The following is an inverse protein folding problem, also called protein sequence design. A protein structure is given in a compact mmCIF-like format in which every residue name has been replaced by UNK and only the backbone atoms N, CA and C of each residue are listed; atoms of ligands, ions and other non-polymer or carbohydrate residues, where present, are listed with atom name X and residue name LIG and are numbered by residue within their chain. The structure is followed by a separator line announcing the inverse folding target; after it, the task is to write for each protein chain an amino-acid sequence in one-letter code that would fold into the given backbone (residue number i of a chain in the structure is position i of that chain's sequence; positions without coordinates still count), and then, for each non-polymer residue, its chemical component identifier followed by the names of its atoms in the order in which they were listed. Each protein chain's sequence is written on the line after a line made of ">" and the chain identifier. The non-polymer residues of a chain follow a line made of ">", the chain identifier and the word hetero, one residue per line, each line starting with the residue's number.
data_IF_788710918005
#
_entry.id   IF_788710918005
#
_cell.length_a   1.000
_cell.length_b   1.000
_cell.length_c   1.000
_cell.angle_alpha   90.00
_cell.angle_beta   90.00
_cell.angle_gamma   90.00
#
_symmetry.space_group_name_H-M   'P 1'
#
loop_
_entity.id
_entity.type
_entity.pdbx_description
1 polymer ?
#
# COMPACT_ATOMS: atom_id res chain seq x y z
N UNK A 1 -10.96 27.50 -11.34
CA UNK A 1 -12.25 27.08 -12.19
C UNK A 1 -12.19 26.06 -13.67
N UNK A 2 -10.45 26.62 -14.08
CA UNK A 2 -10.04 25.66 -15.55
C UNK A 2 -9.90 24.12 -15.14
N UNK A 3 -9.53 23.78 -14.42
CA UNK A 3 -9.36 22.29 -13.63
C UNK A 3 -10.48 21.57 -13.48
N UNK A 4 -11.94 22.04 -13.53
CA UNK A 4 -12.79 21.90 -13.38
C UNK A 4 -14.13 22.01 -13.85
N UNK A 5 -13.34 23.01 -15.14
CA UNK A 5 -14.94 22.72 -16.35
C UNK A 5 -15.12 21.85 -17.05
N UNK A 6 -14.18 20.91 -17.32
CA UNK A 6 -14.48 19.61 -18.08
C UNK A 6 -14.57 18.87 -17.04
N UNK A 7 -15.39 18.56 -15.76
CA UNK A 7 -15.57 17.88 -14.82
C UNK A 7 -16.47 17.86 -14.27
N UNK A 8 -17.32 19.63 -14.58
CA UNK A 8 -18.24 19.46 -13.54
C UNK A 8 -19.09 20.84 -14.06
N UNK A 9 -20.46 20.60 -13.88
CA UNK A 9 -20.97 21.60 -14.28
C UNK A 9 -20.91 23.09 -13.21
N UNK A 10 -19.97 23.88 -13.91
CA UNK A 10 -19.93 25.43 -12.85
C UNK A 10 -21.16 26.52 -13.10
N UNK A 11 -21.39 26.91 -11.82
CA UNK A 11 -22.24 27.94 -11.88
C UNK A 11 -21.22 28.97 -10.84
N UNK A 12 -20.89 30.38 -11.37
CA UNK A 12 -20.19 31.18 -10.68
C UNK A 12 -21.22 31.99 -9.87
N UNK A 13 -21.00 32.20 -8.84
CA UNK A 13 -22.19 33.41 -7.34
C UNK A 13 -21.28 33.99 -6.70
N UNK A 14 -21.50 35.10 -6.66
CA UNK A 14 -20.88 35.97 -5.75
C UNK A 14 -21.46 36.19 -4.30
N UNK A 15 -20.61 35.80 -3.38
CA UNK A 15 -21.48 35.68 -2.01
C UNK A 15 -20.90 36.60 -1.37
N UNK A 16 -22.20 36.73 -0.66
CA UNK A 16 -22.58 38.07 0.55
C UNK A 16 -21.91 39.57 -0.49
N UNK A 17 -23.43 39.59 -1.40
CA UNK A 17 -23.63 40.19 -2.44
C UNK A 17 -23.75 41.58 -1.47
N UNK A 18 -24.26 41.67 -0.32
CA UNK A 18 -24.85 42.88 0.27
C UNK A 18 -23.92 43.56 1.15
N UNK A 19 -22.81 43.26 0.42
CA UNK A 19 -21.18 43.87 0.71
C UNK A 19 -21.05 44.91 -0.31
N UNK A 20 -21.92 44.82 -1.39
CA UNK A 20 -21.43 45.65 -2.33
C UNK A 20 -22.40 46.39 -2.93
N UNK A 21 -22.26 47.68 -3.62
CA UNK A 21 -23.08 48.47 -4.02
C UNK A 21 -23.74 48.18 -5.35
N UNK A 22 -25.18 48.31 -5.93
CA UNK A 22 -25.53 47.63 -6.97
C UNK A 22 -25.06 48.46 -8.55
N UNK A 23 -23.86 49.69 -8.17
CA UNK A 23 -23.23 50.01 -9.48
C UNK A 23 -21.67 49.36 -9.64
N UNK A 24 -21.48 48.60 -8.28
CA UNK A 24 -19.99 48.02 -8.08
C UNK A 24 -20.48 46.41 -8.48
N UNK A 25 -21.62 46.26 -8.50
CA UNK A 25 -21.90 44.91 -8.34
C UNK A 25 -22.18 44.09 -9.90
N UNK A 26 -22.54 45.28 -10.75
CA UNK A 26 -22.48 45.34 -12.51
C UNK A 26 -21.60 45.62 -12.95
N UNK A 27 -20.23 46.28 -12.46
CA UNK A 27 -19.24 46.15 -13.19
C UNK A 27 -18.45 45.24 -12.59
N UNK A 28 -18.90 44.78 -11.33
CA UNK A 28 -18.03 43.33 -11.01
C UNK A 28 -18.37 42.29 -11.28
N UNK A 29 -19.26 41.96 -11.91
CA UNK A 29 -20.50 40.53 -13.23
C UNK A 29 -19.88 41.35 -14.18
N UNK A 30 -19.73 42.23 -15.32
CA UNK A 30 -18.85 42.60 -16.11
C UNK A 30 -17.47 42.04 -16.30
N UNK A 31 -16.84 42.25 -15.36
CA UNK A 31 -15.40 42.14 -15.57
C UNK A 31 -15.36 40.44 -15.24
N UNK A 32 -15.74 39.79 -14.10
CA UNK A 32 -16.16 38.13 -13.90
C UNK A 32 -16.09 37.53 -15.40
N UNK A 33 -17.16 38.16 -16.34
CA UNK A 33 -18.05 37.24 -17.49
C UNK A 33 -16.77 37.69 -18.02
N UNK A 34 -16.25 38.97 -18.37
CA UNK A 34 -14.65 38.95 -19.35
C UNK A 34 -13.69 38.60 -18.91
N UNK A 35 -13.29 37.81 -17.64
CA UNK A 35 -11.69 36.98 -17.49
C UNK A 35 -12.25 35.64 -17.30
N UNK A 36 -13.73 35.29 -17.71
CA UNK A 36 -13.98 33.80 -17.81
C UNK A 36 -14.05 33.42 -19.02
N UNK A 37 -14.20 34.49 -20.10
CA UNK A 37 -14.42 34.33 -21.36
C UNK A 37 -13.05 34.53 -21.62
N UNK A 38 -11.53 35.16 -21.28
CA UNK A 38 -10.63 35.60 -21.39
C UNK A 38 -9.58 33.89 -21.47
N UNK A 39 -9.74 33.61 -20.17
CA UNK A 39 -8.96 32.39 -19.77
C UNK A 39 -10.17 30.92 -20.77
N UNK A 40 -10.84 31.09 -21.19
CA UNK A 40 -11.44 30.00 -21.54
C UNK A 40 -12.48 28.89 -20.79
N UNK A 41 -12.90 29.55 -19.75
CA UNK A 41 -13.72 28.77 -18.61
C UNK A 41 -15.03 28.30 -18.83
N UNK A 42 -15.29 27.32 -19.02
CA UNK A 42 -16.77 26.68 -19.71
C UNK A 42 -17.22 26.77 -18.29
N UNK A 43 -18.27 27.78 -18.06
CA UNK A 43 -19.03 27.79 -17.07
C UNK A 43 -20.19 26.97 -17.54
N UNK A 44 -21.27 26.52 -16.55
CA UNK A 44 -22.99 26.17 -16.92
C UNK A 44 -23.62 27.13 -17.75
N UNK A 45 -23.89 26.82 -18.81
CA UNK A 45 -25.74 27.47 -19.67
C UNK A 45 -26.21 26.90 -19.81
N UNK A 46 -27.68 27.31 -19.25
CA UNK A 46 -28.62 26.87 -19.69
C UNK A 46 -29.37 25.91 -21.11
N UNK A 47 -29.70 25.47 -21.41
CA UNK A 47 -30.63 25.36 -22.39
C UNK A 47 -31.42 26.08 -22.65
N UNK A 48 -31.35 26.54 -24.05
CA UNK A 48 -32.42 27.66 -24.60
C UNK A 48 -32.97 26.89 -25.92
N UNK A 49 -32.95 25.55 -26.03
CA UNK A 49 -33.08 24.87 -27.13
C UNK A 49 -34.67 24.94 -27.48
N UNK A 50 -35.32 24.80 -26.22
CA UNK A 50 -36.51 24.31 -25.71
C UNK A 50 -37.59 25.49 -25.69
N UNK A 51 -38.40 25.55 -26.51
CA UNK A 51 -39.36 26.71 -26.69
C UNK A 51 -39.96 26.90 -25.29
N UNK A 52 -40.66 25.96 -24.81
CA UNK A 52 -41.05 26.48 -23.22
C UNK A 52 -40.81 26.85 -22.53
N UNK A 53 -39.00 27.14 -22.31
CA UNK A 53 -38.12 27.46 -21.50
C UNK A 53 -36.78 28.40 -22.18
N UNK A 54 -37.15 28.73 -23.06
CA UNK A 54 -35.74 29.85 -23.53
C UNK A 54 -35.96 30.89 -23.20
N UNK A 55 -36.77 31.31 -23.07
CA UNK A 55 -37.04 33.06 -22.94
C UNK A 55 -36.50 32.81 -21.18
N UNK A 56 -37.08 31.68 -20.25
CA UNK A 56 -36.50 32.03 -18.67
C UNK A 56 -35.52 31.39 -18.90
N UNK A 57 -34.97 30.76 -19.26
CA UNK A 57 -33.43 30.59 -19.62
C UNK A 57 -32.54 31.30 -19.88
N UNK A 58 -32.97 32.07 -20.74
CA UNK A 58 -32.14 33.19 -21.63
C UNK A 58 -31.73 34.48 -20.54
N UNK A 59 -32.83 34.71 -20.15
CA UNK A 59 -32.78 35.79 -18.84
C UNK A 59 -32.21 35.33 -17.56
N UNK A 60 -31.86 33.78 -17.25
CA UNK A 60 -31.40 33.36 -16.23
C UNK A 60 -29.66 33.26 -16.44
N UNK A 61 -29.47 32.87 -17.43
CA UNK A 61 -27.97 32.92 -18.54
C UNK A 61 -27.83 34.38 -17.98
N UNK A 62 -28.33 35.40 -18.31
CA UNK A 62 -27.96 36.89 -18.39
C UNK A 62 -27.67 37.24 -16.85
N UNK A 63 -28.05 36.50 -15.77
CA UNK A 63 -27.75 36.89 -14.20
C UNK A 63 -26.51 36.22 -14.07
N UNK A 64 -25.96 35.28 -14.78
CA UNK A 64 -24.75 34.84 -14.28
C UNK A 64 -23.57 35.48 -14.32
N UNK A 65 -22.59 35.85 -13.52
CA UNK A 65 -22.73 35.01 -12.56
C UNK A 65 -23.59 35.77 -10.81
N UNK A 66 -24.12 34.84 -10.14
CA UNK A 66 -25.44 35.15 -9.64
C UNK A 66 -25.15 36.32 -8.00
N UNK A 67 -25.40 37.25 -7.60
CA UNK A 67 -25.26 37.69 -6.85
C UNK A 67 -25.89 37.22 -5.53
N UNK A 68 -25.58 36.81 -4.48
CA UNK A 68 -26.50 35.85 -3.41
C UNK A 68 -26.31 36.59 -1.80
N UNK A 69 -27.11 36.48 -1.53
CA UNK A 69 -27.34 36.65 0.21
C UNK A 69 -27.29 35.70 1.11
N UNK A 70 -27.06 34.98 1.58
CA UNK A 70 -27.54 34.07 2.97
C UNK A 70 -27.66 33.96 4.06
N UNK A 71 -28.52 34.15 4.79
CA UNK A 71 -29.25 34.20 6.00
C UNK A 71 -29.78 33.01 6.70
N UNK A 72 -29.77 32.02 7.71
CA UNK A 72 -30.28 31.24 8.72
C UNK A 72 -31.67 31.64 9.18
N UNK A 73 -31.18 33.05 9.45
CA UNK A 73 -32.01 33.84 10.55
C UNK A 73 -33.17 34.37 9.97
N UNK A 74 -34.73 34.41 10.88
CA UNK A 74 -35.99 35.14 10.12
C UNK A 74 -36.02 36.21 11.44
N UNK A 75 -36.44 37.24 10.08
CA UNK A 75 -36.83 38.88 10.76
C UNK A 75 -38.13 38.83 10.46
N UNK A 76 -38.65 39.88 11.19
CA UNK A 76 -40.25 39.85 11.10
C UNK A 76 -40.15 40.89 10.34
N UNK A 77 -40.38 41.61 9.50
CA UNK A 77 -40.34 42.58 8.25
C UNK A 77 -42.25 42.61 8.04
N UNK A 78 -42.82 43.68 8.61
CA UNK A 78 -44.73 43.39 8.97
C UNK A 78 -44.82 42.70 9.24
N UNK A 79 -45.87 41.84 8.49
CA UNK A 79 -46.33 40.52 8.88
C UNK A 79 -46.06 39.53 8.52
N UNK A 80 -44.58 39.36 7.94
CA UNK A 80 -44.27 38.29 7.30
C UNK A 80 -43.05 37.88 8.08
N UNK A 81 -42.69 36.89 8.35
CA UNK A 81 -41.46 36.14 9.02
C UNK A 81 -40.17 35.73 7.73
N UNK A 82 -38.93 36.37 7.15
CA UNK A 82 -38.83 36.26 6.18
C UNK A 82 -37.16 35.87 6.50
N UNK A 83 -36.45 35.09 5.66
CA UNK A 83 -35.19 34.72 6.24
C UNK A 83 -34.28 36.40 5.71
N UNK A 84 -33.64 36.96 6.59
CA UNK A 84 -33.20 38.20 5.98
C UNK A 84 -31.55 38.32 7.42
N UNK A 85 -30.79 39.11 6.97
CA UNK A 85 -29.57 39.61 7.64
C UNK A 85 -30.14 41.15 8.00
N UNK A 86 -29.88 41.38 9.37
CA UNK A 86 -29.95 42.62 9.90
C UNK A 86 -29.09 43.39 10.02
N UNK A 87 -28.98 44.91 10.10
CA UNK A 87 -27.81 45.73 10.10
C UNK A 87 -28.60 46.83 10.80
N UNK A 88 -27.49 47.84 11.32
CA UNK A 88 -27.60 48.54 12.11
C UNK A 88 -28.45 49.89 10.83
N UNK A 89 -28.39 49.88 10.02
CA UNK A 89 -28.94 50.69 8.52
C UNK A 89 -30.01 49.74 7.90
N UNK A 90 -30.45 48.87 8.26
CA UNK A 90 -31.49 48.17 7.57
C UNK A 90 -31.52 46.45 7.75
N UNK A 91 -32.51 46.03 6.44
CA UNK A 91 -31.93 44.39 6.94
C UNK A 91 -32.64 44.03 5.79
N UNK A 92 -31.42 43.40 5.25
CA UNK A 92 -31.17 42.46 3.72
C UNK A 92 -32.10 41.30 3.67
N UNK A 93 -33.12 41.44 2.96
CA UNK A 93 -34.46 40.37 2.80
C UNK A 93 -33.46 39.10 1.47
N UNK A 94 -33.54 38.11 2.01
CA UNK A 94 -32.85 37.16 0.81
C UNK A 94 -33.63 36.83 -0.39
N UNK A 95 -34.91 36.78 0.04
CA UNK A 95 -35.76 36.07 -0.84
C UNK A 95 -36.67 37.35 -1.66
N UNK A 96 -35.78 38.74 -1.93
CA UNK A 96 -36.50 39.82 -2.15
C UNK A 96 -35.39 39.84 -3.42
N UNK A 97 -35.89 39.86 -4.82
CA UNK A 97 -34.83 39.75 -6.10
C UNK A 97 -34.49 41.37 -6.59
N UNK A 98 -34.96 42.36 -5.44
CA UNK A 98 -34.82 43.51 -5.58
C UNK A 98 -33.26 43.76 -4.80
N UNK A 99 -33.09 43.05 -3.91
CA UNK A 99 -32.08 42.82 -3.02
C UNK A 99 -30.75 41.88 -3.11
N UNK A 100 -31.03 40.89 -3.56
CA UNK A 100 -29.94 39.70 -4.49
C UNK A 100 -30.69 38.63 -5.52
N UNK A 101 -29.62 38.01 -5.72
CA UNK A 101 -30.33 36.91 -7.25
C UNK A 101 -30.74 35.26 -6.67
N UNK A 102 -30.81 35.45 -4.87
CA UNK A 102 -31.27 34.24 -4.43
C UNK A 102 -32.12 33.29 -5.42
N UNK A 103 -33.37 33.96 -4.94
CA UNK A 103 -34.59 33.55 -5.80
C UNK A 103 -33.97 32.98 -7.13
N UNK A 104 -33.69 33.40 -8.15
CA UNK A 104 -33.04 33.22 -9.44
C UNK A 104 -32.63 32.07 -9.44
N UNK A 105 -31.27 31.88 -8.48
CA UNK A 105 -30.12 30.69 -8.43
C UNK A 105 -30.99 29.62 -7.58
N UNK A 106 -32.56 29.86 -6.58
CA UNK A 106 -33.04 28.59 -6.33
C UNK A 106 -33.97 27.66 -7.32
N UNK A 107 -34.51 28.46 -8.46
CA UNK A 107 -35.43 28.72 -8.92
C UNK A 107 -34.79 27.56 -10.50
N UNK A 108 -33.58 28.19 -10.46
CA UNK A 108 -32.30 27.49 -11.26
C UNK A 108 -32.18 26.08 -11.45
N UNK A 109 -31.74 26.10 -9.51
CA UNK A 109 -30.93 24.87 -9.46
C UNK A 109 -31.90 23.62 -9.13
N UNK A 110 -33.04 23.88 -8.59
CA UNK A 110 -34.35 22.85 -8.26
C UNK A 110 -35.08 22.90 -8.67
N UNK A 111 -35.90 23.56 -9.48
CA UNK A 111 -37.14 23.79 -10.46
C UNK A 111 -37.13 23.76 -11.63
N UNK A 112 -36.18 23.61 -12.67
CA UNK A 112 -35.94 23.99 -13.72
C UNK A 112 -34.99 23.09 -14.38
N UNK A 113 -34.05 22.98 -13.99
CA UNK A 113 -33.06 22.93 -15.03
C UNK A 113 -31.88 21.81 -14.44
N UNK A 114 -32.63 20.88 -13.01
CA UNK A 114 -31.94 19.81 -12.63
C UNK A 114 -31.72 18.92 -13.60
N UNK A 115 -32.76 18.48 -14.29
CA UNK A 115 -32.61 17.23 -14.89
C UNK A 115 -31.62 17.59 -16.21
N UNK A 116 -31.08 18.67 -16.63
CA UNK A 116 -30.42 19.38 -17.85
C UNK A 116 -29.03 18.95 -16.94
N UNK A 117 -28.85 19.24 -15.96
CA UNK A 117 -27.38 19.33 -15.27
C UNK A 117 -27.17 17.90 -14.86
N UNK A 118 -28.09 17.43 -14.67
CA UNK A 118 -27.72 15.70 -14.31
C UNK A 118 -27.29 15.06 -15.78
N UNK A 119 -27.91 15.35 -16.84
CA UNK A 119 -27.89 14.24 -18.58
C UNK A 119 -26.59 14.87 -18.83
N UNK A 120 -26.16 16.31 -18.79
CA UNK A 120 -24.96 17.35 -19.00
C UNK A 120 -23.80 16.44 -18.77
N UNK A 121 -23.65 15.73 -17.37
CA UNK A 121 -22.77 15.32 -15.95
C UNK A 121 -22.77 14.25 -16.54
N UNK A 122 -23.80 13.18 -17.14
CA UNK A 122 -23.63 11.99 -17.57
C UNK A 122 -23.03 12.15 -18.91
N UNK A 123 -23.69 13.03 -20.17
CA UNK A 123 -23.35 12.98 -21.36
C UNK A 123 -21.59 13.26 -21.91
N UNK A 124 -21.82 14.21 -21.03
CA UNK A 124 -20.40 14.97 -21.31
C UNK A 124 -19.45 15.14 -20.66
N UNK A 125 -19.81 14.98 -19.15
CA UNK A 125 -18.26 15.20 -18.17
C UNK A 125 -18.19 13.96 -17.67
N UNK A 126 -18.94 12.55 -17.24
CA UNK A 126 -18.22 11.43 -17.14
C UNK A 126 -18.28 10.75 -18.12
N UNK A 127 -18.82 10.65 -19.65
CA UNK A 127 -18.25 10.07 -21.07
C UNK A 127 -16.62 10.52 -21.04
N UNK A 128 -16.12 12.16 -20.88
CA UNK A 128 -15.20 12.28 -20.76
C UNK A 128 -14.05 11.85 -20.10
N UNK A 129 -14.64 11.46 -18.60
CA UNK A 129 -13.65 10.72 -17.84
C UNK A 129 -13.81 9.11 -18.22
N UNK A 130 -14.26 8.38 -18.57
CA UNK A 130 -14.95 7.28 -18.82
C UNK A 130 -13.88 7.03 -20.29
N UNK A 131 -13.73 7.73 -21.30
CA UNK A 131 -12.87 7.41 -22.24
C UNK A 131 -11.96 7.89 -21.95
N UNK A 132 -11.09 9.03 -21.27
CA UNK A 132 -10.01 8.82 -20.82
C UNK A 132 -9.39 7.67 -19.78
N UNK A 133 -10.69 7.17 -19.18
CA UNK A 133 -9.93 5.81 -18.69
C UNK A 133 -10.23 4.65 -18.83
N UNK A 134 -10.86 4.54 -20.05
CA UNK A 134 -10.99 3.28 -21.30
C UNK A 134 -9.44 3.50 -21.69
N UNK A 135 -9.10 4.03 -21.95
CA UNK A 135 -7.95 4.78 -22.97
C UNK A 135 -6.59 4.24 -21.73
N UNK A 136 -6.36 5.02 -20.60
CA UNK A 136 -5.35 4.71 -19.33
C UNK A 136 -5.45 3.13 -19.01
N UNK A 137 -6.76 2.53 -19.38
CA UNK A 137 -6.83 0.94 -19.52
C UNK A 137 -6.68 -0.25 -20.54
N UNK A 138 -5.77 0.99 -21.64
CA UNK A 138 -5.35 0.00 -22.85
C UNK A 138 -6.65 -0.17 -23.65
N UNK A 139 -7.75 0.63 -23.67
CA UNK A 139 -9.25 0.12 -24.63
C UNK A 139 -8.80 1.37 -25.53
N UNK A 140 -8.69 1.17 -27.18
CA UNK A 140 -8.47 2.15 -28.01
C UNK A 140 -9.81 2.06 -28.92
N UNK A 141 -10.24 2.90 -29.36
CA UNK A 141 -11.36 2.43 -30.68
C UNK A 141 -10.76 2.09 -31.58
N UNK A 142 -9.51 1.97 -32.12
CA UNK A 142 -8.63 2.03 -33.20
C UNK A 142 -7.53 1.40 -32.93
N UNK A 143 -6.96 0.00 -33.55
CA UNK A 143 -6.02 -0.72 -33.51
C UNK A 143 -4.43 -0.08 -34.54
N UNK A 144 -3.94 -1.06 -34.89
CA UNK A 144 -2.21 -0.28 -35.57
C UNK A 144 -2.79 0.00 -36.53
N UNK A 145 -3.26 -0.42 -37.07
CA UNK A 145 -4.11 -0.33 -38.86
C UNK A 145 -5.12 0.70 -38.95
N UNK A 146 -5.24 1.61 -37.80
CA UNK A 146 -6.14 2.70 -38.07
C UNK A 146 -8.09 2.16 -38.20
N UNK A 147 -7.87 0.67 -38.10
CA UNK A 147 -9.41 -0.08 -38.17
C UNK A 147 -10.51 -0.16 -36.58
N UNK A 148 -11.44 -0.06 -36.58
CA UNK A 148 -12.37 0.36 -35.38
C UNK A 148 -12.19 -1.48 -34.41
N UNK A 149 -11.98 -1.34 -33.46
CA UNK A 149 -11.59 -2.31 -32.60
C UNK A 149 -12.89 -2.91 -31.58
N UNK A 150 -13.65 -3.78 -31.78
CA UNK A 150 -14.38 -4.38 -31.34
C UNK A 150 -14.23 -4.58 -29.77
N UNK A 151 -14.99 -3.85 -29.01
CA UNK A 151 -14.54 -3.76 -27.83
C UNK A 151 -14.79 -5.34 -27.03
N UNK A 152 -15.35 -6.24 -27.35
CA UNK A 152 -15.48 -7.59 -27.05
C UNK A 152 -13.93 -8.36 -27.16
N UNK A 153 -13.56 -7.74 -28.43
CA UNK A 153 -11.91 -8.57 -29.42
C UNK A 153 -11.15 -7.52 -28.30
N UNK A 154 -11.13 -6.36 -28.03
CA UNK A 154 -9.60 -6.27 -26.96
C UNK A 154 -9.77 -6.37 -25.83
N UNK A 155 -11.18 -6.90 -25.10
CA UNK A 155 -11.02 -7.76 -23.91
C UNK A 155 -10.76 -9.50 -23.87
N UNK A 156 -11.08 -9.80 -24.90
CA UNK A 156 -10.86 -11.48 -25.45
C UNK A 156 -9.27 -11.26 -24.98
N UNK A 157 -8.19 -10.30 -26.38
CA UNK A 157 -7.11 -10.05 -26.32
C UNK A 157 -6.62 -10.11 -24.75
N UNK A 158 -6.71 -9.00 -24.18
CA UNK A 158 -6.48 -8.95 -23.10
C UNK A 158 -6.53 -9.57 -21.85
N UNK A 159 -7.27 -10.59 -21.99
CA UNK A 159 -7.91 -11.72 -20.98
C UNK A 159 -6.76 -13.09 -21.53
N UNK A 160 -6.82 -13.04 -22.81
CA UNK A 160 -5.37 -14.30 -23.20
C UNK A 160 -4.19 -13.75 -22.92
N UNK A 161 -3.73 -12.36 -23.18
CA UNK A 161 -2.29 -11.58 -22.64
C UNK A 161 -2.10 -12.45 -21.50
N UNK A 162 -2.75 -11.80 -20.38
CA UNK A 162 -3.06 -11.91 -19.15
C UNK A 162 -2.79 -13.69 -18.61
N UNK A 163 -3.56 -14.28 -19.39
CA UNK A 163 -3.83 -15.95 -19.13
C UNK A 163 -2.18 -16.35 -19.69
N UNK A 164 -1.75 -15.81 -20.50
CA UNK A 164 -0.50 -16.26 -21.28
C UNK A 164 1.14 -15.55 -20.19
N UNK A 165 0.91 -14.46 -19.68
CA UNK A 165 1.47 -13.76 -18.61
C UNK A 165 1.32 -14.43 -17.27
N UNK A 166 0.47 -14.84 -17.24
CA UNK A 166 0.36 -15.86 -15.86
C UNK A 166 1.18 -17.53 -15.50
N UNK A 167 1.02 -17.90 -17.12
CA UNK A 167 1.03 -19.46 -17.29
C UNK A 167 2.73 -18.71 -17.42
N UNK A 168 3.30 -18.13 -18.53
CA UNK A 168 4.66 -17.74 -18.34
C UNK A 168 5.36 -17.51 -16.85
N UNK A 169 4.63 -16.64 -15.64
CA UNK A 169 5.26 -16.69 -14.64
C UNK A 169 5.11 -17.85 -13.51
N UNK A 170 3.93 -19.12 -13.98
CA UNK A 170 4.24 -20.00 -13.59
C UNK A 170 5.60 -21.44 -13.93
N UNK A 171 5.08 -20.93 -15.45
CA UNK A 171 6.40 -21.65 -15.90
C UNK A 171 8.20 -21.30 -14.94
N UNK A 172 8.05 -20.13 -14.58
CA UNK A 172 9.59 -19.52 -14.16
C UNK A 172 9.44 -20.04 -13.02
N UNK A 173 8.28 -19.91 -12.37
CA UNK A 173 8.44 -20.31 -10.90
C UNK A 173 8.82 -21.94 -10.81
N UNK A 174 8.32 -22.46 -11.85
CA UNK A 174 8.63 -24.01 -12.03
C UNK A 174 10.18 -24.23 -12.38
N UNK A 175 10.78 -23.63 -13.04
CA UNK A 175 11.75 -23.72 -13.86
C UNK A 175 13.17 -23.53 -12.63
N UNK A 176 12.46 -22.35 -11.38
CA UNK A 176 13.63 -22.17 -10.60
C UNK A 176 13.60 -22.56 -9.09
N UNK A 177 12.05 -23.26 -9.05
CA UNK A 177 12.09 -24.66 -8.46
C UNK A 177 13.04 -25.60 -8.65
N UNK A 178 12.75 -26.24 -10.01
CA UNK A 178 13.66 -27.01 -10.14
C UNK A 178 15.00 -26.96 -10.01
N UNK A 179 15.79 -25.25 -10.48
CA UNK A 179 17.13 -25.81 -10.31
C UNK A 179 17.56 -25.69 -8.91
N UNK A 180 16.91 -25.03 -7.77
CA UNK A 180 16.64 -24.90 -6.35
C UNK A 180 17.14 -26.19 -6.17
N UNK A 181 16.19 -27.39 -6.20
CA UNK A 181 16.12 -29.01 -6.16
C UNK A 181 17.34 -29.28 -6.74
N UNK A 182 17.60 -28.81 -7.75
CA UNK A 182 19.23 -29.89 -8.19
C UNK A 182 20.46 -28.99 -7.09
N UNK A 183 20.15 -27.56 -6.98
CA UNK A 183 21.25 -27.44 -6.15
C UNK A 183 21.30 -27.79 -4.94
N UNK A 184 20.29 -28.04 -4.29
CA UNK A 184 19.97 -28.49 -2.79
C UNK A 184 20.05 -29.77 -2.96
N UNK A 185 20.06 -30.89 -3.65
CA UNK A 185 20.65 -31.91 -3.98
C UNK A 185 22.03 -32.43 -3.95
N UNK A 186 22.30 -31.51 -4.68
CA UNK A 186 24.10 -31.46 -4.66
C UNK A 186 24.46 -31.17 -3.49
N UNK A 187 24.18 -30.13 -2.87
CA UNK A 187 24.35 -29.32 -1.37
C UNK A 187 24.39 -30.90 -0.10
N UNK A 188 23.68 -31.36 -0.31
CA UNK A 188 23.55 -32.78 0.37
C UNK A 188 24.17 -33.66 0.01
N UNK A 189 24.28 -33.79 -1.26
CA UNK A 189 25.32 -35.20 -1.91
C UNK A 189 26.67 -34.73 -1.28
N UNK A 190 27.33 -33.26 -1.29
CA UNK A 190 28.38 -33.29 -0.80
C UNK A 190 28.65 -33.02 0.68
N UNK A 191 27.45 -32.63 1.51
CA UNK A 191 27.88 -33.10 3.11
C UNK A 191 27.31 -34.49 3.27
N UNK A 192 26.85 -35.12 2.75
CA UNK A 192 26.87 -36.49 3.02
C UNK A 192 28.26 -36.93 2.79
N UNK A 193 28.70 -36.85 1.66
CA UNK A 193 29.99 -37.20 1.32
C UNK A 193 31.04 -36.63 2.36
N UNK A 194 31.51 -35.34 2.71
CA UNK A 194 31.94 -34.93 3.34
C UNK A 194 32.17 -35.79 5.22
N UNK A 195 30.40 -36.10 5.53
CA UNK A 195 30.15 -36.93 6.84
C UNK A 195 31.10 -38.48 6.92
N UNK A 196 30.59 -39.07 5.65
CA UNK A 196 30.92 -40.40 4.96
C UNK A 196 32.67 -40.17 5.28
N UNK A 197 33.25 -38.93 4.47
CA UNK A 197 34.86 -39.08 5.26
C UNK A 197 35.07 -38.85 6.24
N UNK A 198 34.58 -37.44 7.26
CA UNK A 198 34.77 -37.69 8.55
C UNK A 198 34.58 -39.06 9.26
N UNK A 199 33.72 -39.81 8.88
CA UNK A 199 33.10 -41.31 10.16
C UNK A 199 34.31 -42.29 9.54
N UNK A 200 34.91 -42.42 8.50
CA UNK A 200 35.76 -43.45 8.23
C UNK A 200 37.31 -42.82 8.62
N UNK A 201 37.90 -41.41 8.79
CA UNK A 201 38.79 -40.56 9.81
C UNK A 201 38.35 -41.15 11.09
N UNK A 202 37.35 -40.52 11.60
CA UNK A 202 36.84 -41.06 12.72
C UNK A 202 37.12 -42.50 13.17
N UNK A 203 36.72 -43.54 12.29
CA UNK A 203 37.29 -44.99 12.41
C UNK A 203 38.26 -45.54 12.27
N UNK A 204 39.00 -44.86 12.06
CA UNK A 204 40.31 -45.46 11.48
C UNK A 204 41.25 -44.85 12.67
N UNK A 205 41.17 -43.69 13.14
CA UNK A 205 41.84 -42.86 14.28
C UNK A 205 41.19 -43.96 15.71
N UNK A 206 40.38 -44.02 15.82
CA UNK A 206 39.59 -44.79 16.86
C UNK A 206 40.12 -46.28 16.81
N UNK A 207 40.88 -47.24 15.88
CA UNK A 207 41.16 -48.28 15.67
C UNK A 207 42.63 -48.15 16.11
N UNK A 208 43.51 -46.75 15.88
CA UNK A 208 44.35 -47.09 16.09
C UNK A 208 45.02 -46.04 17.55
N UNK A 209 43.86 -45.56 18.18
CA UNK A 209 43.81 -45.22 19.71
C UNK A 209 44.06 -46.94 20.76
N UNK A 210 42.71 -47.54 19.93
CA UNK A 210 42.84 -48.85 20.71
C UNK A 210 44.18 -49.65 20.39
N UNK A 211 44.56 -49.85 19.24
CA UNK A 211 45.94 -50.00 19.53
C UNK A 211 46.90 -49.50 20.34
N UNK A 212 46.97 -48.60 20.74
CA UNK A 212 48.10 -47.93 21.59
C UNK A 212 48.06 -48.77 22.81
N UNK A 213 46.07 -48.00 23.47
CA UNK A 213 45.88 -48.60 24.65
C UNK A 213 46.17 -50.05 24.36
N UNK A 214 46.09 -51.06 24.06
CA UNK A 214 46.59 -52.77 23.93
C UNK A 214 47.77 -52.26 24.10
N UNK A 215 48.57 -51.76 23.35
CA UNK A 215 50.19 -51.81 23.44
C UNK A 215 50.51 -51.26 24.87
N UNK A 216 49.74 -50.52 25.43
CA UNK A 216 50.28 -49.84 26.75
C UNK A 216 49.93 -50.57 27.67
N UNK A 217 48.96 -50.79 27.49
CA UNK A 217 48.16 -52.23 28.79
C UNK A 217 49.36 -53.20 28.58
N UNK A 218 49.68 -54.06 27.27
CA UNK A 218 50.44 -54.95 27.28
C UNK A 218 52.13 -54.64 28.16
N UNK A 219 52.53 -53.49 27.71
CA UNK A 219 53.66 -52.76 28.23
C UNK A 219 53.63 -52.43 29.79
N UNK A 220 52.25 -52.26 30.33
CA UNK A 220 52.39 -52.53 31.98
C UNK A 220 51.97 -53.51 32.25
N UNK A 221 51.26 -54.13 31.66
CA UNK A 221 51.15 -55.99 31.92
C UNK A 221 52.84 -56.76 32.32
N UNK A 222 53.42 -56.59 31.22
CA UNK A 222 54.92 -56.49 31.05
C UNK A 222 55.71 -56.37 32.55
N UNK A 223 55.97 -54.56 32.69
CA UNK A 223 56.02 -54.29 33.59
C UNK A 223 55.95 -54.60 35.17
N UNK A 224 54.52 -55.23 35.72
CA UNK A 224 53.79 -55.40 36.68
C UNK A 224 54.91 -57.16 37.19
N UNK A 225 54.94 -57.28 36.00
CA UNK A 225 55.34 -59.11 35.93
C UNK A 225 56.72 -58.76 36.72
N UNK A 226 57.68 -57.82 35.58
CA UNK A 226 58.83 -57.39 35.88
C UNK A 226 58.84 -56.81 37.48
N UNK A 227 58.58 -55.87 37.97
CA UNK A 227 58.18 -55.68 39.49
C UNK A 227 58.18 -57.06 40.06
N UNK A 228 57.03 -57.52 39.70
CA UNK A 228 56.68 -58.76 40.83
C UNK A 228 58.13 -59.68 40.82
N UNK A 229 58.51 -59.96 39.79
CA UNK A 229 59.93 -60.41 39.89
C UNK A 229 61.12 -60.28 40.43
N UNK A 230 61.13 -58.63 40.39
CA UNK A 230 61.83 -58.03 41.13
C UNK A 230 61.65 -57.85 42.92
N UNK A 231 60.50 -58.24 42.64
CA UNK A 231 59.87 -58.05 44.55
C UNK A 231 60.25 -59.23 45.27
N UNK A 232 60.32 -60.65 44.27
CA UNK A 232 60.30 -61.53 44.35
C UNK A 232 62.12 -61.72 44.82
N UNK A 233 62.42 -61.27 43.96
CA UNK A 233 64.01 -61.51 44.56
C UNK A 233 64.63 -60.79 45.59
N UNK A 234 64.24 -59.07 45.70
CA UNK A 234 64.49 -58.68 47.24
C UNK A 234 63.76 -59.67 48.69
N UNK A 235 62.96 -60.16 48.33
CA UNK A 235 62.49 -60.71 49.45
C UNK A 235 63.19 -61.78 49.47
N UNK A 236 64.07 -62.53 48.72
CA UNK A 236 65.13 -63.22 48.67
C UNK A 236 66.33 -62.88 49.50
N UNK A 237 66.69 -61.40 48.82
CA UNK A 237 68.24 -60.70 49.60
C UNK A 237 67.55 -60.59 50.75
N UNK A 238 66.50 -59.98 51.44
CA UNK A 238 65.99 -59.89 53.06
C UNK A 238 66.24 -61.08 53.49
N UNK A 239 66.57 -62.13 53.55
CA UNK A 239 66.77 -63.25 53.87
C UNK A 239 68.07 -63.41 54.41
N UNK A 240 68.75 -62.39 53.65
CA UNK A 240 70.69 -62.81 53.73
C UNK A 240 71.44 -61.97 54.88
N UNK A 241 70.38 -61.45 55.53
CA UNK A 241 71.62 -61.39 56.96
C UNK A 241 70.03 -61.33 58.67
N UNK A 242 71.06 -62.36 58.82
CA UNK A 242 70.93 -62.64 60.43
C UNK A 242 70.26 -62.80 61.18
N UNK A 243 69.46 -63.62 61.36
CA UNK A 243 69.54 -63.69 63.05
C UNK A 243 69.94 -65.42 63.99
N UNK A 244 71.07 -65.48 64.38
CA UNK A 244 71.70 -66.00 65.10
C UNK A 244 70.85 -66.12 66.49
N UNK A 245 70.54 -67.24 67.38
CA UNK A 245 69.87 -67.34 68.61
C UNK A 245 71.10 -66.71 69.45
N UNK A 246 70.32 -66.38 70.55
CA UNK A 246 69.58 -66.52 71.90
C UNK A 246 69.44 -65.61 72.80
N UNK A 247 68.36 -65.47 73.48
CA UNK A 247 68.02 -64.87 75.09
C UNK A 247 66.78 -64.05 75.17
N UNK A 248 65.86 -64.49 75.64
CA UNK A 248 64.60 -64.36 76.49
C UNK A 248 64.50 -63.29 77.50
N UNK A 249 63.86 -61.78 77.09
CA UNK A 249 63.31 -61.81 78.05
C UNK A 249 62.74 -60.10 78.06
N UNK A 250 62.19 -59.66 78.24
CA UNK A 250 61.60 -57.99 78.33
C UNK A 250 61.02 -56.91 77.94
N UNK A 251 59.57 -56.84 77.84
CA UNK A 251 58.79 -55.37 78.22
C UNK A 251 59.38 -54.15 77.90
N UNK A 252 58.07 -52.79 77.85
CA UNK A 252 57.20 -52.73 77.81
C UNK A 252 57.09 -51.68 77.35
N UNK A 253 55.96 -51.09 77.06
CA UNK A 253 54.97 -49.88 76.85
C UNK A 253 54.53 -48.97 75.84
N UNK A 254 53.55 -48.63 75.30
CA UNK A 254 52.39 -47.68 75.57
C UNK A 254 53.29 -46.03 75.05
N UNK A 255 52.60 -45.43 73.75
CA UNK A 255 51.66 -45.27 73.67
C UNK A 255 50.59 -44.66 71.99
#
# INVERSE_FOLDING_TARGET
>A
MKKLDQKVNIIPIIAKADTISKTELQKFKSKIVAELQNNGVSVYQFPVDDESVSEVNASMNAHIPFAVVGSTDFVRVGNKTVRARQYPWGTVQVENESHCDFVKLREMLIRTNMEDMREKTHCKHYELYRKKRLEQMGFSDVDADNKPVSFQQTFETKRSNHLQELQQKEDEMRQMFVVRVKEKEAELKEAEKELHAKFEKLKKDHTEERKKIEEARKKLEDEIVEFNRRKAQYQQMGQSHHTLTLGKRLHSKFL
#
